data_IF_986549123506
#
_entry.id   IF_986549123506
#
_cell.length_a   1.000
_cell.length_b   1.000
_cell.length_c   1.000
_cell.angle_alpha   90.00
_cell.angle_beta   90.00
_cell.angle_gamma   90.00
#
_symmetry.space_group_name_H-M   'P 1'
#
loop_
_entity.id
_entity.type
_entity.pdbx_description
1 polymer ?
#
# COMPACT_ATOMS: atom_id res chain seq x y z
N UNK A 1 9.58 16.11 12.85
CA UNK A 1 8.57 15.12 13.05
C UNK A 1 7.24 15.61 11.71
N UNK A 2 8.31 15.85 10.51
CA UNK A 2 7.31 16.30 9.27
C UNK A 2 6.62 15.02 8.38
N UNK A 3 5.37 14.46 8.96
CA UNK A 3 4.69 13.44 8.47
C UNK A 3 4.15 14.25 7.41
N UNK A 4 4.80 13.42 6.17
CA UNK A 4 4.53 13.67 4.97
C UNK A 4 2.80 13.58 4.44
N UNK A 5 1.97 14.38 4.52
CA UNK A 5 0.45 14.79 4.62
C UNK A 5 -0.14 14.42 3.48
N UNK A 6 0.44 13.04 3.11
CA UNK A 6 -0.04 12.01 1.69
C UNK A 6 -1.48 11.61 2.20
N UNK A 7 -2.60 12.01 1.94
CA UNK A 7 -3.42 10.95 2.51
C UNK A 7 -4.21 10.54 1.20
N UNK A 8 -5.53 9.11 1.42
CA UNK A 8 -6.20 8.72 0.55
C UNK A 8 -6.57 9.49 -0.74
N UNK A 9 -6.82 11.23 -0.38
CA UNK A 9 -7.44 11.38 -1.24
C UNK A 9 -5.76 11.95 -2.25
N UNK A 10 -4.79 12.44 -1.93
CA UNK A 10 -3.49 12.12 -2.65
C UNK A 10 -3.19 11.12 -2.80
N UNK A 11 -3.23 10.24 -2.62
CA UNK A 11 -3.31 8.92 -3.89
C UNK A 11 -3.98 8.91 -5.14
N UNK A 12 -4.90 9.91 -5.19
CA UNK A 12 -5.79 9.59 -6.61
C UNK A 12 -5.05 9.39 -8.27
N UNK A 13 -3.82 11.05 -7.60
CA UNK A 13 -2.98 10.68 -9.20
C UNK A 13 -2.23 9.20 -9.51
N UNK A 14 -2.35 8.36 -8.08
CA UNK A 14 -1.44 7.00 -8.72
C UNK A 14 -2.23 6.10 -9.23
N UNK A 15 -3.32 6.45 -9.43
CA UNK A 15 -4.51 5.56 -10.13
C UNK A 15 -4.04 5.63 -11.64
N UNK A 16 -4.51 4.10 -12.01
CA UNK A 16 -3.66 4.27 -13.77
C UNK A 16 -2.23 3.45 -13.70
N UNK A 17 -1.89 3.08 -15.31
CA UNK A 17 -0.81 2.09 -15.83
C UNK A 17 0.04 3.27 -15.31
N UNK A 18 1.06 2.93 -14.12
CA UNK A 18 2.27 3.49 -13.92
C UNK A 18 3.52 2.72 -14.79
N UNK A 19 4.66 3.09 -14.70
CA UNK A 19 6.01 2.56 -14.58
C UNK A 19 6.96 2.73 -13.19
N UNK A 20 6.21 2.92 -11.82
CA UNK A 20 6.13 2.81 -11.05
C UNK A 20 6.96 1.34 -10.77
N UNK A 21 8.10 1.60 -10.07
CA UNK A 21 8.72 0.21 -9.35
C UNK A 21 8.81 -0.12 -7.99
N UNK A 22 8.96 0.99 -7.19
CA UNK A 22 8.91 1.31 -6.35
C UNK A 22 8.07 2.56 -5.76
N UNK A 23 7.12 2.54 -4.52
CA UNK A 23 6.29 3.20 -3.91
C UNK A 23 6.30 3.52 -2.43
N UNK A 24 6.85 4.29 -1.78
CA UNK A 24 7.11 5.08 -0.37
C UNK A 24 5.97 5.61 0.10
N UNK A 25 5.30 5.00 1.11
CA UNK A 25 3.88 5.80 2.12
C UNK A 25 4.40 5.26 3.39
N UNK A 26 5.42 5.05 3.80
CA UNK A 26 5.67 5.25 5.22
C UNK A 26 5.38 6.58 5.75
N UNK A 27 5.03 6.59 7.53
CA UNK A 27 4.88 7.67 8.21
C UNK A 27 3.98 9.02 6.99
N UNK A 28 2.69 8.01 6.23
CA UNK A 28 1.49 8.61 5.85
C UNK A 28 0.15 8.45 6.48
N UNK A 29 -0.69 9.46 6.12
CA UNK A 29 -2.16 9.28 6.43
C UNK A 29 -2.78 8.40 5.49
N UNK A 30 -1.74 7.69 5.09
CA UNK A 30 -2.83 6.58 3.85
C UNK A 30 -3.52 5.62 4.72
N UNK A 31 -4.74 4.98 4.44
CA UNK A 31 -5.86 4.33 5.19
C UNK A 31 -5.67 3.21 3.70
N UNK A 32 -6.57 2.32 4.09
CA UNK A 32 -6.97 1.11 3.88
C UNK A 32 -8.05 1.20 2.47
N UNK A 33 -8.32 2.50 2.55
CA UNK A 33 -8.76 2.77 1.47
C UNK A 33 -8.18 3.82 0.03
N UNK A 34 -7.39 4.44 0.24
CA UNK A 34 -6.33 4.72 -0.23
C UNK A 34 -5.67 3.76 -1.12
N UNK A 35 -5.63 2.43 -0.93
CA UNK A 35 -5.01 1.43 -1.54
C UNK A 35 -5.68 0.94 -2.82
N UNK A 36 -6.69 0.96 -2.42
CA UNK A 36 -7.87 1.07 -3.96
C UNK A 36 -6.37 1.40 -5.41
N UNK A 37 -6.38 2.83 -5.32
CA UNK A 37 -5.55 3.40 -6.38
C UNK A 37 -4.24 3.00 -6.54
N UNK A 38 -3.94 2.09 -6.18
CA UNK A 38 -2.61 1.03 -6.49
C UNK A 38 -3.03 0.05 -7.50
N UNK A 39 -4.18 -0.54 -7.90
CA UNK A 39 -4.57 -1.73 -8.47
C UNK A 39 -4.20 -1.62 -10.23
N UNK A 40 -3.59 -0.32 -10.41
CA UNK A 40 -3.04 -0.59 -11.63
C UNK A 40 -1.58 -0.67 -11.63
N UNK A 41 -0.83 -0.43 -11.05
CA UNK A 41 0.45 -0.73 -10.49
C UNK A 41 1.41 -1.76 -10.99
N UNK A 42 1.14 -2.76 -12.50
CA UNK A 42 1.01 -3.56 -12.61
C UNK A 42 2.91 -3.99 -12.35
N UNK A 43 3.64 -2.68 -12.58
CA UNK A 43 5.28 -3.19 -12.48
C UNK A 43 6.26 -2.64 -11.17
N UNK A 44 5.13 -2.55 -10.05
CA UNK A 44 5.42 -2.12 -8.85
C UNK A 44 6.06 -3.51 -7.98
N UNK A 45 7.80 -3.51 -7.89
CA UNK A 45 8.59 -4.38 -7.24
C UNK A 45 8.40 -4.29 -5.36
N UNK A 46 8.05 -3.00 -5.06
CA UNK A 46 8.37 -2.69 -3.50
C UNK A 46 7.37 -1.51 -3.50
N UNK A 47 6.75 -1.90 -2.34
CA UNK A 47 6.28 -0.98 -1.52
C UNK A 47 6.11 -0.47 -0.03
N UNK A 48 6.38 0.37 0.29
CA UNK A 48 6.36 0.39 1.98
C UNK A 48 5.22 1.23 2.52
N UNK A 49 4.28 0.69 3.30
CA UNK A 49 3.31 0.76 4.29
C UNK A 49 3.62 1.01 5.27
N UNK A 50 4.85 0.87 6.34
CA UNK A 50 5.06 1.23 7.31
C UNK A 50 4.48 2.43 8.20
N UNK A 51 4.00 2.44 9.61
CA UNK A 51 3.19 3.45 10.07
C UNK A 51 2.76 4.37 9.37
N UNK A 52 1.91 3.46 8.50
CA UNK A 52 -0.03 4.02 7.73
C UNK A 52 -1.10 3.71 8.83
N UNK A 53 -2.17 3.95 8.05
CA UNK A 53 -4.00 3.73 8.74
C UNK A 53 -3.68 2.28 7.88
N UNK A 54 -2.98 1.49 7.29
CA UNK A 54 -3.67 0.39 6.90
C UNK A 54 -4.12 -0.93 7.45
N UNK A 55 -5.04 -1.52 7.20
CA UNK A 55 -5.90 -2.44 8.17
C UNK A 55 -5.80 -3.51 7.58
N UNK A 56 -6.05 -5.35 7.98
CA UNK A 56 -5.78 -6.54 7.45
C UNK A 56 -6.79 -6.51 6.05
N UNK A 57 -7.94 -5.55 6.43
CA UNK A 57 -8.94 -5.55 5.66
C UNK A 57 -8.53 -4.74 4.04
N UNK A 58 -7.87 -3.97 3.98
CA UNK A 58 -6.78 -3.00 3.47
C UNK A 58 -5.97 -4.16 2.45
N UNK A 59 -5.22 -5.08 3.47
CA UNK A 59 -3.96 -5.91 2.47
C UNK A 59 -5.05 -6.67 1.16
N UNK A 60 -5.47 -7.01 1.10
CA UNK A 60 -6.32 -7.38 -0.11
C UNK A 60 -6.15 -6.64 -1.39
N UNK A 61 -6.16 -5.64 -1.32
CA UNK A 61 -6.41 -4.89 -2.38
C UNK A 61 -5.12 -4.39 -2.98
N UNK A 62 -3.78 -5.22 -3.01
CA UNK A 62 -2.47 -5.58 -3.05
C UNK A 62 -2.22 -6.61 -3.49
N UNK A 63 -3.00 -7.73 -4.19
CA UNK A 63 -3.17 -8.91 -3.96
C UNK A 63 -3.30 -8.72 -6.06
N UNK A 64 -3.49 -7.75 -6.48
CA UNK A 64 -3.12 -7.54 -7.81
C UNK A 64 -1.80 -7.31 -8.49
N UNK A 65 -0.87 -6.58 -7.43
CA UNK A 65 -0.15 -5.73 -7.59
C UNK A 65 0.96 -7.67 -8.15
N UNK A 66 0.83 -8.03 -9.14
CA UNK A 66 1.71 -9.51 -9.40
C UNK A 66 2.88 -8.93 -9.81
N UNK A 67 4.00 -8.16 -9.41
CA UNK A 67 5.17 -7.55 -9.64
C UNK A 67 5.62 -7.21 -8.09
N UNK A 68 4.87 -7.40 -7.19
CA UNK A 68 5.31 -6.91 -5.72
C UNK A 68 6.33 -8.05 -5.66
N UNK A 69 7.43 -7.61 -4.79
CA UNK A 69 8.52 -8.57 -4.60
C UNK A 69 8.70 -8.45 -2.85
N UNK A 70 8.65 -6.86 -2.70
CA UNK A 70 9.30 -6.46 -0.98
C UNK A 70 8.07 -5.90 -0.68
N UNK A 71 7.37 -6.14 0.40
CA UNK A 71 6.48 -5.18 1.49
C UNK A 71 6.67 -4.97 2.43
N UNK A 72 6.87 -3.85 3.02
CA UNK A 72 6.94 -3.64 4.18
C UNK A 72 6.09 -3.05 5.00
N UNK A 73 5.87 -3.90 6.33
CA UNK A 73 4.78 -3.42 7.04
C UNK A 73 5.07 -2.93 8.71
N UNK A 74 5.43 -2.35 9.05
CA UNK A 74 6.11 -1.64 10.38
C UNK A 74 5.10 -1.41 11.17
N UNK A 75 3.81 -2.13 11.35
CA UNK A 75 2.54 -1.28 11.94
C UNK A 75 1.81 -2.12 12.80
N UNK A 76 0.88 -1.71 13.52
CA UNK A 76 0.44 -2.60 15.16
C UNK A 76 -0.82 -2.66 14.39
N UNK A 77 -1.42 -2.27 13.42
CA UNK A 77 -2.54 -2.77 13.03
C UNK A 77 -2.78 -4.18 11.65
N UNK A 78 -1.60 -4.62 11.29
CA UNK A 78 -1.85 -5.62 10.63
C UNK A 78 -1.46 -6.63 11.18
N UNK A 79 -2.04 -7.70 11.18
CA UNK A 79 -2.11 -9.57 11.75
C UNK A 79 -1.84 -10.32 10.73
N UNK A 80 -1.43 -11.67 11.53
CA UNK A 80 -1.43 -12.60 10.55
C UNK A 80 -3.00 -13.02 9.39
N UNK A 81 -4.26 -12.80 10.42
CA UNK A 81 -5.09 -12.86 9.04
C UNK A 81 -4.98 -11.57 8.07
N UNK A 82 -4.37 -10.86 7.94
CA UNK A 82 -4.23 -9.58 7.10
C UNK A 82 -2.94 -10.40 5.57
N UNK A 83 -2.08 -10.96 6.36
CA UNK A 83 -1.20 -11.63 5.64
C UNK A 83 -1.59 -12.55 4.85
N UNK A 84 -1.94 -13.51 5.30
CA UNK A 84 -2.98 -14.45 4.45
C UNK A 84 -3.65 -14.14 3.64
N UNK A 85 -4.17 -12.90 3.46
CA UNK A 85 -4.87 -12.63 2.25
C UNK A 85 -3.96 -11.97 1.47
N UNK A 86 -2.93 -11.96 1.35
CA UNK A 86 -1.63 -11.97 0.25
C UNK A 86 -1.13 -12.87 -0.39
N UNK A 87 -1.37 -14.10 -0.37
CA UNK A 87 -0.74 -15.45 -0.25
C UNK A 87 -2.09 -16.47 -1.02
N UNK A 88 -3.31 -15.52 -0.96
CA UNK A 88 -4.19 -16.29 -1.49
C UNK A 88 -4.88 -16.18 -3.34
#
# INVERSE_FOLDING_TARGET
MDSCRISDEGMVNLAGPHRLKCLELSDTEVGSSGLRHLSGLFNLESLNLSFTVVTDGGLRKLSGLSSLKSLDLDDHQITDAGLAALTS
#
